data_IF_578939853325
#
_entry.id   IF_578939853325
#
_cell.length_a   1.000
_cell.length_b   1.000
_cell.length_c   1.000
_cell.angle_alpha   90.00
_cell.angle_beta   90.00
_cell.angle_gamma   90.00
#
_symmetry.space_group_name_H-M   'P 1'
#
loop_
_entity.id
_entity.type
_entity.pdbx_description
1 polymer ?
#
# COMPACT_ATOMS: atom_id res chain seq x y z
N UNK A 1 -19.02 9.80 16.58
CA UNK A 1 -19.37 9.44 15.52
C UNK A 1 -18.85 8.84 14.86
N UNK A 2 -17.99 7.14 15.01
CA UNK A 2 -16.96 7.02 14.41
C UNK A 2 -17.17 7.07 13.08
N UNK A 3 -16.72 7.64 12.39
CA UNK A 3 -16.35 8.11 10.88
C UNK A 3 -16.15 6.35 10.07
N UNK A 4 -16.98 6.12 10.04
CA UNK A 4 -16.50 4.33 9.08
C UNK A 4 -15.23 5.03 8.23
N UNK A 5 -14.17 4.23 8.37
CA UNK A 5 -12.99 4.46 7.45
C UNK A 5 -13.11 3.38 6.31
N UNK A 6 -12.64 4.24 5.36
CA UNK A 6 -12.76 3.68 4.04
C UNK A 6 -11.46 2.65 3.87
N UNK A 7 -11.96 1.27 3.59
CA UNK A 7 -10.31 0.25 3.47
C UNK A 7 -9.52 0.52 2.08
N UNK A 8 -11.11 0.69 1.34
CA UNK A 8 -9.94 0.81 -0.07
C UNK A 8 -10.19 2.52 -0.89
N UNK A 9 -9.08 3.17 -0.96
CA UNK A 9 -9.47 4.23 -2.13
C UNK A 9 -9.65 4.06 -3.19
N UNK A 10 -9.79 4.89 -3.77
CA UNK A 10 -8.99 5.20 -5.87
C UNK A 10 -8.74 5.87 -6.22
N UNK A 11 -8.05 6.31 -7.16
CA UNK A 11 -7.47 7.50 -7.87
C UNK A 11 -7.39 7.10 -9.11
N UNK A 12 -7.77 7.65 -10.33
CA UNK A 12 -7.69 8.31 -11.82
C UNK A 12 -6.23 8.59 -12.23
N UNK A 13 -5.81 8.50 -13.21
CA UNK A 13 -4.67 8.57 -13.95
C UNK A 13 -4.06 8.86 -15.10
N UNK A 14 -4.07 9.95 -15.84
CA UNK A 14 -3.84 10.14 -17.24
C UNK A 14 -2.24 10.29 -16.95
N UNK A 15 -1.78 10.22 -16.51
CA UNK A 15 -0.23 9.97 -16.74
C UNK A 15 1.25 9.31 -15.99
N UNK A 16 1.47 8.32 -16.12
CA UNK A 16 2.40 8.02 -14.61
C UNK A 16 3.26 7.24 -15.04
N UNK A 17 4.11 8.48 -15.27
CA UNK A 17 5.38 8.21 -14.72
C UNK A 17 5.98 7.87 -13.70
N UNK A 18 5.83 6.58 -12.75
CA UNK A 18 6.50 7.08 -11.10
C UNK A 18 7.75 6.80 -11.48
N UNK A 19 8.79 6.74 -10.90
CA UNK A 19 9.78 6.40 -10.12
C UNK A 19 9.77 5.57 -9.31
N UNK A 20 10.91 4.42 -8.94
CA UNK A 20 10.86 3.69 -7.88
C UNK A 20 10.50 3.88 -6.60
N UNK A 21 9.22 3.57 -6.20
CA UNK A 21 8.96 3.82 -5.15
C UNK A 21 8.26 2.67 -4.28
N UNK A 22 7.41 2.44 -2.72
CA UNK A 22 7.07 1.27 -2.57
C UNK A 22 5.82 2.35 -1.78
N UNK A 23 4.47 1.88 -0.98
CA UNK A 23 4.15 1.97 0.16
C UNK A 23 3.79 0.36 0.93
N UNK A 24 2.62 0.58 2.01
CA UNK A 24 2.34 -0.21 3.16
C UNK A 24 1.07 -0.90 2.09
N UNK A 25 0.08 -0.07 1.28
CA UNK A 25 -0.94 -0.77 0.79
C UNK A 25 -0.77 -1.57 -0.56
N UNK A 26 -1.86 -2.95 -0.35
CA UNK A 26 -1.91 -2.84 -1.64
C UNK A 26 -2.93 -2.07 -2.64
N UNK A 27 -2.14 -2.88 -3.74
CA UNK A 27 -2.39 -1.36 -5.39
C UNK A 27 -2.94 -2.17 -6.52
N UNK A 28 -4.53 -2.50 -6.64
CA UNK A 28 -4.67 -2.37 -7.89
C UNK A 28 -4.61 -1.53 -9.26
N UNK A 29 -3.51 -1.79 -9.49
CA UNK A 29 -3.91 -1.03 -10.90
C UNK A 29 -4.56 -1.80 -11.75
N UNK A 30 -5.45 -1.02 -12.97
CA UNK A 30 -6.14 -1.15 -13.68
C UNK A 30 -6.13 -0.23 -14.60
N UNK A 31 -5.83 -0.42 -16.27
CA UNK A 31 -5.60 -0.20 -17.06
C UNK A 31 -6.90 0.01 -17.81
N UNK A 32 -7.51 1.16 -18.24
CA UNK A 32 -8.91 1.40 -18.75
C UNK A 32 -8.92 1.94 -20.20
N UNK A 33 -7.46 2.58 -20.65
CA UNK A 33 -7.31 2.74 -22.16
C UNK A 33 -5.77 2.78 -22.41
N UNK A 34 -4.96 2.50 -23.15
CA UNK A 34 -3.76 2.80 -23.36
C UNK A 34 -2.27 1.29 -22.76
N UNK A 35 -1.54 1.62 -22.58
CA UNK A 35 -0.86 0.87 -22.71
C UNK A 35 0.51 1.05 -21.43
N UNK A 36 0.72 0.55 -20.35
CA UNK A 36 2.20 0.83 -19.65
C UNK A 36 2.78 -0.81 -19.18
N UNK A 37 4.15 -0.58 -19.03
CA UNK A 37 4.99 -1.42 -18.36
C UNK A 37 5.25 -0.91 -16.50
N UNK A 38 4.82 -1.66 -16.14
CA UNK A 38 5.19 -1.97 -14.40
C UNK A 38 6.81 -2.91 -14.10
N UNK A 39 7.55 -2.56 -13.84
CA UNK A 39 8.26 -3.18 -12.60
C UNK A 39 8.14 -3.52 -11.30
N UNK A 40 7.99 -4.55 -10.97
CA UNK A 40 8.23 -4.98 -9.67
C UNK A 40 8.83 -5.83 -8.97
N UNK A 41 10.13 -5.45 -8.13
CA UNK A 41 11.32 -5.83 -7.98
C UNK A 41 12.30 -6.03 -8.76
N UNK A 42 12.47 -7.03 -9.35
CA UNK A 42 13.08 -7.30 -10.62
C UNK A 42 12.50 -8.14 -11.90
N UNK A 43 11.07 -8.06 -11.65
CA UNK A 43 9.82 -8.41 -12.56
C UNK A 43 9.32 -7.18 -13.41
N UNK A 44 9.38 -7.82 -14.83
CA UNK A 44 8.55 -6.52 -15.77
C UNK A 44 7.28 -7.21 -16.31
N UNK A 45 5.95 -6.18 -16.27
CA UNK A 45 4.52 -6.57 -16.48
C UNK A 45 4.52 -5.50 -17.26
N UNK A 46 4.15 -6.46 -18.76
CA UNK A 46 3.30 -5.22 -19.52
C UNK A 46 1.93 -5.79 -19.26
N UNK A 47 0.91 -4.25 -19.32
CA UNK A 47 -0.48 -4.34 -18.99
C UNK A 47 -1.29 -3.39 -20.36
N UNK A 48 -1.88 -3.85 -21.44
CA UNK A 48 -2.65 -3.35 -21.94
C UNK A 48 -4.36 -3.04 -20.98
N UNK A 49 -5.15 -2.38 -22.10
CA UNK A 49 -6.16 -2.67 -21.92
C UNK A 49 -7.48 -2.99 -21.36
N UNK A 50 -7.99 -3.23 -20.53
CA UNK A 50 -8.67 -4.25 -19.70
C UNK A 50 -8.05 -4.81 -19.25
N UNK A 51 -6.42 -4.84 -18.54
CA UNK A 51 -5.38 -5.56 -17.64
C UNK A 51 -5.98 -5.37 -16.50
N UNK A 52 -5.22 -5.13 -15.53
CA UNK A 52 -5.27 -5.07 -13.99
C UNK A 52 -4.18 -6.28 -13.36
N UNK A 53 -3.57 -5.29 -12.46
CA UNK A 53 -2.43 -6.03 -11.35
C UNK A 53 -2.37 -5.26 -10.15
N UNK A 54 -2.50 -6.86 -9.10
CA UNK A 54 -1.97 -5.95 -8.16
C UNK A 54 -0.70 -6.18 -7.63
N UNK A 55 -0.20 -5.10 -7.04
CA UNK A 55 0.51 -4.86 -6.30
C UNK A 55 0.73 -4.87 -4.72
N UNK A 56 1.49 -6.08 -4.11
CA UNK A 56 1.15 -6.30 -3.00
C UNK A 56 2.29 -5.21 -2.15
N UNK A 57 1.78 -4.92 -0.63
CA UNK A 57 1.96 -4.09 0.40
C UNK A 57 3.94 -4.47 0.52
N UNK A 58 4.71 -2.82 0.44
CA UNK A 58 6.08 -3.14 0.40
C UNK A 58 6.87 -3.66 -0.59
N UNK A 59 6.22 -3.94 -1.44
CA UNK A 59 6.85 -4.23 -3.19
C UNK A 59 7.47 -2.71 -3.78
N UNK A 60 8.31 -3.07 -4.02
CA UNK A 60 9.27 -1.80 -4.82
C UNK A 60 8.75 -1.76 -6.02
N UNK A 61 8.26 -0.83 -6.51
CA UNK A 61 7.70 -0.96 -8.27
C UNK A 61 7.94 0.54 -8.30
N UNK A 62 7.81 0.53 -9.87
CA UNK A 62 7.79 1.56 -11.22
C UNK A 62 6.71 1.12 -11.97
N UNK A 63 6.15 2.61 -12.50
CA UNK A 63 5.35 2.40 -13.64
C UNK A 63 5.89 3.40 -15.03
N UNK A 64 5.64 2.68 -16.15
CA UNK A 64 6.06 3.70 -17.30
C UNK A 64 5.05 3.34 -18.20
N UNK A 65 4.53 4.82 -18.87
CA UNK A 65 3.90 4.75 -19.97
C UNK A 65 4.53 4.02 -21.07
N UNK A 66 3.58 2.89 -21.90
CA UNK A 66 4.16 2.16 -23.32
C UNK A 66 3.40 3.27 -24.35
N UNK A 67 2.49 4.02 -24.48
CA UNK A 67 1.24 5.04 -25.41
C UNK A 67 0.98 6.08 -24.76
N UNK A 68 0.93 6.96 -25.74
CA UNK A 68 0.63 8.27 -25.57
C UNK A 68 -0.58 8.64 -24.84
N UNK A 69 -1.73 7.89 -24.75
CA UNK A 69 -2.76 7.98 -24.11
C UNK A 69 -2.61 6.51 -23.43
N UNK A 70 -2.82 7.18 -22.11
CA UNK A 70 -3.39 6.51 -20.84
C UNK A 70 -4.02 6.80 -19.85
N UNK A 71 -5.11 6.05 -19.78
CA UNK A 71 -6.15 6.06 -18.54
C UNK A 71 -5.52 4.77 -17.71
N UNK A 72 -5.67 5.02 -16.50
CA UNK A 72 -5.95 4.08 -15.34
C UNK A 72 -6.50 4.43 -14.00
N UNK A 73 -6.94 3.60 -13.59
CA UNK A 73 -7.34 3.42 -12.19
C UNK A 73 -6.77 2.75 -11.44
N UNK A 74 -6.16 3.06 -10.15
CA UNK A 74 -5.69 2.35 -8.72
C UNK A 74 -6.34 2.46 -7.82
N UNK A 75 -6.42 1.44 -7.20
CA UNK A 75 -7.50 0.96 -6.38
C UNK A 75 -6.49 0.63 -5.20
N UNK A 76 -6.54 1.53 -3.92
CA UNK A 76 -5.24 1.47 -2.44
C UNK A 76 -6.20 0.92 -1.50
N UNK A 77 -5.61 -0.04 -1.46
CA UNK A 77 -6.59 -1.25 -0.28
C UNK A 77 -5.59 -1.31 0.85
N UNK A 78 -6.24 -0.58 2.12
CA UNK A 78 -5.44 -0.40 3.72
C UNK A 78 -4.71 -1.61 3.96
N UNK A 79 -3.64 -1.79 4.19
CA UNK A 79 -2.95 -3.47 4.64
C UNK A 79 -3.60 -3.30 6.14
N UNK A 80 -3.33 -2.61 6.77
CA UNK A 80 -3.10 -2.14 8.34
C UNK A 80 -4.63 -2.99 8.63
N UNK A 81 -5.63 -2.26 7.86
CA UNK A 81 -6.90 -2.35 8.28
C UNK A 81 -7.08 -3.96 7.94
N UNK A 82 -6.58 -4.70 6.95
CA UNK A 82 -6.95 -6.01 6.42
C UNK A 82 -6.36 -6.91 6.88
N UNK A 83 -4.75 -6.49 7.76
CA UNK A 83 -4.27 -7.46 8.53
C UNK A 83 -4.84 -7.54 10.12
N UNK A 84 -5.67 -6.66 10.41
CA UNK A 84 -6.91 -6.81 11.44
C UNK A 84 -7.75 -7.33 11.22
N UNK A 85 -8.78 -7.03 10.33
CA UNK A 85 -9.67 -8.06 9.85
C UNK A 85 -9.22 -9.25 9.48
N UNK A 86 -8.40 -9.63 8.86
CA UNK A 86 -7.78 -11.45 8.38
C UNK A 86 -7.24 -11.90 10.03
N UNK A 87 -6.96 -11.10 11.20
CA UNK A 87 -6.49 -11.43 12.43
C UNK A 87 -4.29 -11.66 11.57
N UNK A 88 -3.87 -11.44 10.38
CA UNK A 88 -2.66 -11.89 9.93
C UNK A 88 -1.95 -11.17 9.48
N UNK A 89 -0.48 -10.63 9.22
CA UNK A 89 0.06 -9.86 8.48
C UNK A 89 0.76 -10.30 7.15
N UNK A 90 0.68 -11.60 7.10
CA UNK A 90 1.23 -12.78 6.04
C UNK A 90 0.07 -12.62 5.24
N UNK A 91 -0.01 -11.64 4.45
CA UNK A 91 -1.36 -11.57 2.94
C UNK A 91 -0.47 -11.36 2.24
N UNK A 92 -0.41 -12.22 1.04
CA UNK A 92 0.38 -11.71 -0.21
C UNK A 92 -1.30 -12.84 -1.36
N UNK A 93 -1.10 -11.83 -2.15
CA UNK A 93 -1.97 -12.31 -3.54
C UNK A 93 -0.91 -11.95 -4.44
N UNK A 94 -1.72 -12.82 -5.48
CA UNK A 94 -1.30 -13.46 -7.27
C UNK A 94 -2.81 -12.84 -7.60
N UNK A 95 -2.65 -11.72 -8.40
CA UNK A 95 -3.66 -11.26 -9.37
C UNK A 95 -3.07 -10.64 -10.23
N UNK A 96 -2.90 -11.37 -11.61
CA UNK A 96 -2.22 -10.83 -12.75
C UNK A 96 -3.19 -11.23 -14.04
N UNK A 97 -3.78 -10.52 -14.68
CA UNK A 97 -4.93 -10.94 -15.92
C UNK A 97 -3.97 -10.70 -17.55
N UNK A 98 -2.14 -10.27 -17.08
CA UNK A 98 -1.43 -10.95 -17.96
C UNK A 98 -1.34 -12.52 -18.22
N UNK A 99 -1.00 -13.14 -16.78
CA UNK A 99 -0.42 -14.43 -16.38
C UNK A 99 -1.58 -15.30 -16.36
N UNK A 100 -3.14 -15.10 -15.98
CA UNK A 100 -4.13 -16.27 -16.15
C UNK A 100 -5.42 -15.05 -16.14
N UNK A 101 -6.27 -15.79 -16.79
CA UNK A 101 -7.58 -15.28 -17.03
C UNK A 101 -8.74 -16.52 -16.56
N UNK A 102 -8.93 -16.23 -15.59
CA UNK A 102 -10.08 -17.18 -15.33
C UNK A 102 -11.46 -16.62 -14.61
N UNK A 103 -12.56 -17.08 -13.99
CA UNK A 103 -13.91 -16.49 -13.60
C UNK A 103 -13.92 -15.68 -12.73
N UNK A 104 -12.56 -15.99 -11.72
CA UNK A 104 -12.51 -15.16 -10.86
C UNK A 104 -11.82 -13.79 -11.12
N UNK A 105 -11.51 -13.29 -12.19
CA UNK A 105 -10.74 -12.27 -12.64
C UNK A 105 -11.63 -11.59 -13.37
N UNK A 106 -12.90 -11.77 -14.11
CA UNK A 106 -14.06 -11.44 -14.29
C UNK A 106 -15.16 -11.19 -13.21
N UNK A 107 -15.46 -11.88 -12.14
CA UNK A 107 -15.90 -11.07 -10.75
C UNK A 107 -15.28 -10.15 -10.25
N UNK A 108 -13.72 -10.00 -10.07
CA UNK A 108 -13.34 -9.03 -9.64
C UNK A 108 -13.00 -7.37 -10.85
N UNK A 109 -13.34 -7.98 -12.25
CA UNK A 109 -13.60 -6.99 -12.93
C UNK A 109 -14.86 -6.15 -13.05
N UNK A 110 -15.46 -6.85 -13.03
CA UNK A 110 -17.04 -6.23 -12.46
C UNK A 110 -17.48 -5.78 -11.30
N UNK A 111 -16.35 -5.98 -10.09
CA UNK A 111 -16.31 -5.32 -8.95
C UNK A 111 -15.84 -4.21 -9.37
N UNK A 112 -14.27 -3.71 -9.96
CA UNK A 112 -13.77 -2.52 -9.92
C UNK A 112 -14.47 -2.07 -11.07
N UNK A 113 -15.25 -2.23 -12.01
CA UNK A 113 -16.18 -1.56 -12.84
C UNK A 113 -17.18 -0.99 -11.90
N UNK A 114 -17.76 -1.21 -11.00
CA UNK A 114 -19.13 -1.36 -10.23
C UNK A 114 -18.29 0.09 -9.37
N UNK A 115 -17.25 0.33 -9.65
CA UNK A 115 -16.89 1.39 -8.39
C UNK A 115 -16.49 2.46 -9.15
N UNK A 116 -15.82 2.12 -10.92
CA UNK A 116 -16.09 3.39 -11.49
C UNK A 116 -16.96 3.81 -11.89
N UNK A 117 -18.04 2.86 -11.98
CA UNK A 117 -18.96 3.48 -12.65
C UNK A 117 -19.75 4.63 -11.75
N UNK A 118 -19.65 4.05 -10.16
CA UNK A 118 -20.60 5.00 -9.29
C UNK A 118 -19.95 6.60 -9.37
N UNK A 119 -18.43 6.17 -9.29
CA UNK A 119 -17.76 7.87 -9.06
C UNK A 119 -17.88 8.80 -10.10
N UNK A 120 -18.92 8.30 -11.10
CA UNK A 120 -19.32 9.29 -12.22
C UNK A 120 -21.11 9.65 -11.51
N UNK A 121 -21.83 8.82 -10.76
CA UNK A 121 -23.11 9.06 -9.93
C UNK A 121 -23.07 9.55 -8.55
N UNK A 122 -22.99 11.07 -8.90
CA UNK A 122 -22.76 11.89 -7.53
C UNK A 122 -24.07 11.89 -6.55
N UNK A 123 -25.10 10.50 -6.51
CA UNK A 123 -25.98 10.67 -5.84
C UNK A 123 -25.91 10.11 -4.29
N UNK A 124 -25.76 10.87 -3.73
CA UNK A 124 -25.82 10.79 -2.02
C UNK A 124 -25.90 9.65 -1.09
N UNK A 125 -26.04 8.69 -1.62
CA UNK A 125 -25.75 7.42 -0.45
C UNK A 125 -24.66 6.50 -1.03
N UNK A 126 -23.51 7.06 -0.92
CA UNK A 126 -22.11 6.75 -1.77
C UNK A 126 -21.85 5.66 -0.70
N UNK A 127 -21.35 5.96 0.75
CA UNK A 127 -20.44 5.18 1.58
C UNK A 127 -20.58 3.96 1.92
N UNK A 128 -21.82 3.24 2.18
CA UNK A 128 -22.23 2.00 2.73
C UNK A 128 -22.48 1.14 1.71
N UNK A 129 -22.75 2.06 0.04
CA UNK A 129 -22.19 0.79 -0.77
C UNK A 129 -21.25 0.69 -1.76
N UNK A 130 -20.46 1.74 -1.53
CA UNK A 130 -19.06 1.55 -2.00
C UNK A 130 -18.13 0.79 -1.11
N UNK A 131 -18.33 0.67 0.36
CA UNK A 131 -18.45 -0.44 1.57
C UNK A 131 -18.53 -1.68 1.21
N UNK A 132 -19.87 -1.84 0.83
CA UNK A 132 -20.31 -3.35 0.10
C UNK A 132 -19.55 -4.14 -0.79
N UNK A 133 -19.19 -3.01 -1.60
CA UNK A 133 -18.17 -3.33 -2.86
C UNK A 133 -17.21 -3.62 -2.87
N UNK A 134 -16.03 -2.68 -1.60
CA UNK A 134 -15.40 -2.69 -1.28
C UNK A 134 -15.05 -4.60 -0.27
N UNK A 135 -16.04 -4.85 0.57
CA UNK A 135 -16.07 -5.95 1.09
C UNK A 135 -16.13 -7.35 0.04
N UNK A 136 -16.73 -6.98 -0.96
CA UNK A 136 -17.40 -8.02 -2.03
C UNK A 136 -15.76 -8.22 -2.78
N UNK A 137 -14.68 -6.91 -3.14
CA UNK A 137 -13.74 -7.41 -3.98
C UNK A 137 -12.90 -8.12 -2.56
N UNK A 138 -12.76 -7.46 -1.32
CA UNK A 138 -11.84 -8.08 -0.43
C UNK A 138 -11.83 -9.83 -0.46
N UNK A 139 -13.09 -10.57 -0.19
CA UNK A 139 -13.76 -11.43 -1.06
C UNK A 139 -13.37 -12.25 -1.75
N UNK A 140 -13.48 -11.76 -3.10
CA UNK A 140 -12.85 -12.42 -4.11
C UNK A 140 -11.13 -12.25 -3.79
N UNK A 141 -10.67 -11.30 -3.76
CA UNK A 141 -9.18 -11.12 -3.45
C UNK A 141 -9.03 -12.81 -2.69
N UNK A 142 -9.24 -12.38 -1.38
CA UNK A 142 -8.72 -13.25 -0.27
C UNK A 142 -9.61 -14.94 -0.62
N UNK A 143 -10.45 -15.20 -1.74
CA UNK A 143 -10.89 -16.54 -1.66
C UNK A 143 -10.03 -16.94 -2.80
N UNK A 144 -9.67 -16.32 -4.23
CA UNK A 144 -8.90 -16.62 -5.18
C UNK A 144 -7.69 -16.37 -5.01
N UNK A 145 -7.49 -15.74 -4.85
CA UNK A 145 -5.91 -14.76 -5.42
C UNK A 145 -5.22 -14.75 -3.93
N UNK A 146 -5.49 -14.92 -2.79
CA UNK A 146 -4.57 -15.41 -1.61
C UNK A 146 -3.35 -16.16 -1.89
N UNK A 147 -2.17 -16.12 -1.63
CA UNK A 147 -1.52 -16.98 -1.91
C UNK A 147 -1.60 -17.86 -0.18
N UNK A 148 -1.44 -18.95 -0.10
CA UNK A 148 -1.15 -20.21 0.67
C UNK A 148 -0.19 -20.28 0.65
N UNK A 149 0.21 -20.88 2.63
CA UNK A 149 1.69 -21.36 3.17
C UNK A 149 2.43 -22.38 2.21
N UNK A 150 1.29 -23.23 1.27
CA UNK A 150 1.27 -24.33 0.37
C UNK A 150 1.52 -24.29 -1.11
N UNK A 151 1.83 -22.89 -1.35
CA UNK A 151 1.75 -22.54 -3.09
C UNK A 151 3.30 -22.54 -3.35
N UNK A 152 3.16 -23.19 -4.43
CA UNK A 152 3.91 -23.54 -5.46
C UNK A 152 5.00 -21.95 -5.64
N UNK A 153 4.00 -21.01 -6.16
CA UNK A 153 4.52 -20.28 -6.12
C UNK A 153 5.28 -19.35 -5.24
N UNK A 154 5.29 -19.70 -3.59
CA UNK A 154 6.24 -19.05 -2.59
C UNK A 154 7.27 -19.51 -2.77
N UNK A 155 7.74 -20.65 -3.34
CA UNK A 155 9.00 -21.18 -3.49
C UNK A 155 10.38 -20.43 -4.28
N UNK A 156 9.96 -19.05 -4.66
CA UNK A 156 10.45 -18.49 -4.71
C UNK A 156 10.75 -16.81 -3.52
N UNK A 157 9.78 -16.81 -3.12
CA UNK A 157 9.24 -15.83 -2.40
C UNK A 157 9.47 -16.26 -0.57
N UNK A 158 8.88 -17.40 -0.41
CA UNK A 158 9.52 -18.16 0.93
C UNK A 158 11.26 -18.73 1.33
N UNK A 159 12.02 -17.22 1.05
CA UNK A 159 13.06 -17.45 1.56
C UNK A 159 13.42 -17.14 2.22
N UNK A 160 14.11 -17.86 3.43
CA UNK A 160 14.68 -16.89 4.70
C UNK A 160 14.86 -15.38 4.42
N UNK A 161 14.79 -14.98 3.49
CA UNK A 161 15.14 -13.79 3.53
C UNK A 161 13.49 -12.98 3.35
N UNK A 162 12.55 -13.74 2.72
CA UNK A 162 10.97 -13.08 2.93
C UNK A 162 10.59 -12.97 4.27
N UNK A 163 11.03 -13.86 4.94
CA UNK A 163 10.17 -14.44 6.08
C UNK A 163 11.11 -13.36 7.27
N UNK A 164 12.37 -12.70 7.06
CA UNK A 164 12.92 -11.73 7.25
C UNK A 164 12.30 -10.72 7.03
N UNK A 165 11.83 -10.04 5.90
CA UNK A 165 11.23 -8.95 5.95
C UNK A 165 9.83 -8.69 6.61
N UNK A 166 9.01 -10.15 6.60
CA UNK A 166 7.95 -9.94 7.73
C UNK A 166 8.25 -9.58 9.34
N UNK A 167 9.16 -10.48 9.70
CA UNK A 167 9.68 -10.03 11.04
C UNK A 167 10.15 -8.53 11.09
N UNK A 168 10.93 -7.71 10.29
CA UNK A 168 11.25 -6.49 10.02
C UNK A 168 9.65 -5.34 10.11
N UNK A 169 8.71 -5.69 9.53
CA UNK A 169 7.09 -4.90 8.93
C UNK A 169 6.63 -5.42 10.41
N UNK A 170 6.42 -6.36 10.84
CA UNK A 170 5.73 -6.45 12.19
C UNK A 170 6.33 -5.71 13.27
N UNK A 171 7.71 -6.14 13.61
CA UNK A 171 8.69 -5.11 14.78
C UNK A 171 8.19 -3.57 14.63
N UNK A 172 8.58 -3.33 13.25
CA UNK A 172 8.04 -1.67 13.17
C UNK A 172 6.87 -1.19 13.23
N UNK A 173 5.52 -2.06 12.30
CA UNK A 173 4.47 -2.00 13.05
C UNK A 173 3.73 -2.17 14.64
N UNK A 174 4.51 -3.13 14.77
CA UNK A 174 3.79 -3.00 16.38
C UNK A 174 4.77 -1.89 17.60
N UNK A 175 5.46 -1.21 16.34
CA UNK A 175 6.53 -0.34 17.78
C UNK A 175 6.58 0.87 17.09
N UNK A 176 6.03 1.60 16.05
CA UNK A 176 6.02 2.68 15.41
C UNK A 176 6.20 4.03 16.22
N UNK A 177 5.03 3.63 16.97
CA UNK A 177 4.69 4.73 18.03
C UNK A 177 5.75 5.20 19.34
N UNK A 178 6.67 3.82 19.59
CA UNK A 178 7.83 4.17 20.50
C UNK A 178 8.73 4.53 19.54
N UNK A 179 9.59 4.88 20.48
CA UNK A 179 10.94 4.96 19.73
C UNK A 179 12.18 4.16 19.95
N UNK A 180 12.33 3.66 18.29
CA UNK A 180 12.80 2.70 18.14
C UNK A 180 14.17 2.52 17.27
N UNK A 181 14.90 1.72 17.62
CA UNK A 181 16.13 1.72 16.96
C UNK A 181 16.79 0.82 15.95
N UNK A 182 17.17 0.84 15.36
CA UNK A 182 18.41 -0.31 14.68
C UNK A 182 18.62 -1.41 15.13
N UNK A 183 19.66 -0.89 16.35
CA UNK A 183 20.20 -1.63 17.21
C UNK A 183 19.28 -2.48 17.55
N UNK A 184 17.89 -2.30 18.43
CA UNK A 184 16.62 -2.79 19.26
C UNK A 184 16.02 -3.89 18.28
N UNK A 185 15.89 -3.52 16.80
CA UNK A 185 15.48 -4.80 15.77
C UNK A 185 16.81 -5.79 15.38
N UNK A 186 17.95 -5.07 15.42
CA UNK A 186 19.47 -6.19 15.37
C UNK A 186 19.20 -7.01 16.29
N UNK A 187 19.19 -6.85 17.22
CA UNK A 187 19.18 -7.66 18.61
C UNK A 187 18.27 -8.94 18.54
N UNK A 188 16.88 -7.88 18.36
CA UNK A 188 16.33 -8.81 17.93
C UNK A 188 15.74 -10.20 17.72
N UNK A 189 16.35 -9.70 16.20
CA UNK A 189 16.64 -10.55 14.81
C UNK A 189 17.78 -11.55 14.85
N UNK A 190 18.79 -11.20 15.94
CA UNK A 190 19.85 -11.77 15.79
C UNK A 190 21.27 -11.67 14.91
N UNK A 191 21.18 -10.33 14.63
CA UNK A 191 22.02 -9.57 13.32
C UNK A 191 22.70 -8.57 13.85
N UNK A 192 23.95 -8.38 13.35
CA UNK A 192 24.60 -7.34 13.11
C UNK A 192 24.04 -5.85 12.87
N UNK A 193 24.28 -4.88 13.50
CA UNK A 193 23.54 -3.75 12.72
C UNK A 193 24.09 -3.36 11.55
N UNK A 194 25.47 -3.61 10.49
CA UNK A 194 25.92 -3.21 9.41
C UNK A 194 25.36 -4.12 8.61
N UNK A 195 24.96 -5.75 8.62
CA UNK A 195 24.24 -6.43 7.97
C UNK A 195 23.12 -5.88 7.76
N UNK A 196 22.54 -5.52 8.96
CA UNK A 196 20.62 -5.43 9.11
C UNK A 196 20.25 -4.21 8.87
N UNK A 197 21.19 -2.83 8.30
CA UNK A 197 21.63 -1.80 7.88
C UNK A 197 21.77 -1.81 6.21
N UNK A 198 22.51 -2.81 5.68
CA UNK A 198 22.44 -2.95 4.30
C UNK A 198 21.10 -3.86 3.72
N UNK A 199 20.63 -4.62 4.29
CA UNK A 199 19.63 -5.12 4.38
C UNK A 199 18.30 -4.49 4.09
N UNK A 200 18.30 -4.35 4.73
CA UNK A 200 16.99 -2.73 4.85
C UNK A 200 16.78 -2.01 3.67
N UNK A 201 18.36 -1.32 3.43
CA UNK A 201 18.20 -0.33 2.05
C UNK A 201 18.36 -1.36 0.95
N UNK A 202 18.70 -2.64 0.78
CA UNK A 202 18.88 -3.27 -0.15
C UNK A 202 17.12 -3.57 -0.34
N UNK A 203 16.40 -4.20 0.45
CA UNK A 203 15.37 -4.76 0.57
C UNK A 203 14.24 -3.59 0.27
N UNK A 204 14.20 -2.59 1.05
CA UNK A 204 13.25 -1.19 1.33
C UNK A 204 13.36 -0.32 0.28
N UNK A 205 14.64 -0.16 -0.08
CA UNK A 205 15.22 1.40 -1.14
C UNK A 205 15.62 2.03 -0.01
N UNK A 206 15.20 2.23 1.55
CA UNK A 206 15.16 2.98 2.52
C UNK A 206 16.25 2.84 3.36
N UNK A 207 16.75 3.75 4.47
CA UNK A 207 17.35 3.71 5.72
C UNK A 207 16.35 3.29 6.56
N UNK A 208 16.44 2.50 7.76
CA UNK A 208 15.90 1.90 8.74
C UNK A 208 14.96 3.53 9.19
N UNK A 209 15.41 4.18 9.64
CA UNK A 209 15.28 5.70 10.46
C UNK A 209 14.22 6.00 8.71
N UNK A 210 13.95 6.07 7.91
CA UNK A 210 13.45 6.35 6.73
C UNK A 210 12.45 5.62 6.54
N UNK A 211 12.23 4.47 6.53
CA UNK A 211 11.17 2.91 6.86
C UNK A 211 10.11 3.87 7.80
N UNK A 212 10.60 3.72 9.13
CA UNK A 212 9.78 3.89 10.53
C UNK A 212 9.14 5.16 10.31
N UNK A 213 9.41 6.16 9.64
CA UNK A 213 9.02 7.29 9.41
C UNK A 213 8.06 7.73 8.87
N UNK A 214 8.34 6.97 7.67
CA UNK A 214 7.01 6.34 6.40
C UNK A 214 5.43 6.36 6.99
N UNK A 215 6.18 4.89 8.28
CA UNK A 215 5.20 4.24 8.64
C UNK A 215 4.12 5.12 9.66
N UNK A 216 5.04 5.79 10.66
CA UNK A 216 4.55 6.84 11.24
C UNK A 216 3.58 7.90 10.71
N UNK A 217 4.36 8.57 9.59
CA UNK A 217 3.80 9.41 8.40
C UNK A 217 2.58 8.56 7.79
N UNK A 218 2.14 7.78 7.50
CA UNK A 218 0.71 7.55 7.22
C UNK A 218 -0.12 7.27 7.80
N UNK A 219 0.11 6.84 9.38
CA UNK A 219 -0.81 6.81 10.44
C UNK A 219 -1.34 8.04 10.63
N UNK A 220 -0.11 9.12 11.00
CA UNK A 220 -0.33 10.53 11.42
C UNK A 220 -1.54 10.95 10.04
N UNK A 221 -1.58 10.91 8.31
CA UNK A 221 -2.05 11.22 7.90
C UNK A 221 -3.21 10.82 8.16
N UNK A 222 -3.60 9.28 8.33
CA UNK A 222 -5.08 8.92 8.57
C UNK A 222 -5.51 9.71 9.99
N UNK A 223 -4.87 9.47 10.82
CA UNK A 223 -5.68 10.15 11.89
C UNK A 223 -5.59 11.83 11.39
N UNK A 224 -5.15 12.59 11.05
CA UNK A 224 -5.34 13.75 10.58
C UNK A 224 -6.88 14.14 9.75
N UNK A 225 -7.23 12.81 8.89
CA UNK A 225 -8.42 13.18 7.57
C UNK A 225 -9.28 12.87 8.80
N UNK A 226 -9.78 11.77 9.35
CA UNK A 226 -10.75 11.39 10.62
C UNK A 226 -10.43 11.99 11.42
N UNK A 227 -10.05 12.90 12.21
CA UNK A 227 -9.91 13.63 13.34
C UNK A 227 -10.08 15.12 13.39
N UNK A 228 -10.70 15.54 14.47
CA UNK A 228 -10.22 16.97 14.97
C UNK A 228 -8.48 17.34 15.48
N UNK A 229 -8.12 16.25 16.20
CA UNK A 229 -7.14 16.14 16.61
C UNK A 229 -6.22 17.28 16.20
N UNK A 230 -5.30 18.22 17.17
CA UNK A 230 -4.35 19.13 16.63
C UNK A 230 -2.96 17.92 16.49
N UNK A 231 -2.54 19.20 15.08
CA UNK A 231 -1.29 18.52 14.13
C UNK A 231 -0.34 18.49 15.15
N UNK A 232 0.29 18.80 16.18
CA UNK A 232 1.40 18.30 16.70
C UNK A 232 0.85 17.28 18.26
N UNK A 233 0.03 16.96 18.44
CA UNK A 233 -0.28 15.87 19.16
C UNK A 233 -0.67 14.92 17.95
N UNK A 234 -1.05 14.43 16.94
CA UNK A 234 -0.92 13.54 15.80
C UNK A 234 0.28 13.09 15.44
N UNK A 235 1.21 14.50 15.73
CA UNK A 235 2.55 14.25 15.24
C UNK A 235 3.70 13.11 16.57
N UNK A 236 3.11 13.35 17.51
CA UNK A 236 3.58 12.74 18.80
C UNK A 236 2.81 11.52 19.35
N UNK A 237 1.60 11.49 19.01
CA UNK A 237 0.74 9.98 19.48
C UNK A 237 1.37 9.21 18.46
N UNK A 238 1.99 9.53 17.11
CA UNK A 238 2.22 8.67 16.33
C UNK A 238 4.20 8.52 16.26
N UNK A 239 4.62 8.82 17.00
CA UNK A 239 6.24 8.17 17.57
C UNK A 239 6.99 9.19 16.56
N UNK A 240 6.67 10.50 16.17
CA UNK A 240 7.47 11.19 15.75
C UNK A 240 8.38 11.81 16.80
N UNK A 241 9.80 12.35 17.34
CA UNK A 241 10.25 12.89 18.49
C UNK A 241 10.07 14.36 18.48
N UNK A 242 9.30 15.06 17.68
CA UNK A 242 9.15 16.14 17.52
C UNK A 242 8.02 16.33 16.48
N UNK A 243 7.40 17.95 16.56
CA UNK A 243 6.72 18.01 15.44
C UNK A 243 7.42 18.57 14.17
N UNK A 244 8.53 19.32 14.61
CA UNK A 244 9.52 19.98 13.50
C UNK A 244 10.11 18.57 12.47
N UNK A 245 9.81 17.53 13.14
CA UNK A 245 11.16 16.39 12.23
C UNK A 245 9.46 15.92 11.84
N UNK A 246 8.32 15.76 12.18
CA UNK A 246 6.96 15.33 11.36
C UNK A 246 6.76 16.16 10.39
N UNK A 247 6.56 17.59 10.25
CA UNK A 247 6.74 18.60 9.72
C UNK A 247 7.61 18.41 8.28
N UNK A 248 8.66 18.05 8.46
CA UNK A 248 10.04 17.80 7.54
C UNK A 248 9.91 16.52 6.77
N UNK A 249 9.26 15.24 7.55
CA UNK A 249 8.91 13.99 6.97
C UNK A 249 7.91 14.96 5.92
N UNK A 250 6.66 15.23 6.31
CA UNK A 250 5.59 15.25 6.00
C UNK A 250 5.78 16.38 4.15
N UNK A 251 6.07 17.34 4.73
CA UNK A 251 6.78 18.23 3.25
C UNK A 251 7.78 17.24 2.13
N UNK A 252 8.31 16.60 2.78
CA UNK A 252 9.39 15.57 2.07
C UNK A 252 8.39 15.27 0.70
N UNK A 253 7.65 14.64 1.66
CA UNK A 253 6.58 13.31 1.51
C UNK A 253 5.14 14.33 -0.16
N UNK A 254 4.63 15.37 0.34
CA UNK A 254 3.46 15.80 0.13
C UNK A 254 3.58 17.15 -0.57
N UNK A 255 4.86 17.42 -0.48
CA UNK A 255 5.65 19.06 -1.09
C UNK A 255 4.68 19.82 -0.26
N UNK A 256 4.02 19.82 0.48
CA UNK A 256 3.16 20.66 1.66
C UNK A 256 3.32 20.85 2.87
N UNK A 257 2.78 21.34 3.68
CA UNK A 257 2.30 21.71 4.98
C UNK A 257 1.46 20.90 5.49
N UNK A 258 1.34 19.63 6.98
CA UNK A 258 0.15 19.25 7.50
C UNK A 258 -1.13 20.38 7.66
N UNK A 259 -0.74 21.50 7.95
CA UNK A 259 -2.25 22.32 8.29
C UNK A 259 -2.88 22.65 6.54
N UNK A 260 -1.80 22.67 5.62
CA UNK A 260 -2.45 23.12 4.61
C UNK A 260 -2.87 21.82 3.46
N UNK A 261 -3.11 20.54 3.77
CA UNK A 261 -2.81 19.26 3.34
C UNK A 261 -4.45 18.92 4.08
N UNK A 262 -4.28 19.56 5.42
CA UNK A 262 -5.84 18.92 6.07
C UNK A 262 -6.78 20.66 5.85
N UNK A 263 -6.58 21.29 5.44
CA UNK A 263 -7.22 22.17 4.49
C UNK A 263 -7.53 22.05 3.30
N UNK A 264 -7.16 21.45 2.45
CA UNK A 264 -7.32 20.90 1.22
C UNK A 264 -7.99 19.91 1.12
N UNK A 265 -8.55 19.20 1.53
CA UNK A 265 -9.06 17.77 1.23
C UNK A 265 -10.97 17.90 2.10
#
# INVERSE_FOLDING_TARGET
MEIMRTMMDFEFDTKKVQNTHFHQDLEILYVLDGGLEIQIESEKYELGKGDFLLINANKRHSIRETEEELLTASFRINFSMLAEYLGTNQILFWCNTTADKNEAYEQLRKILDRVLNRFYDKEGEGALYLNSIYYEALYVLNSYFRIKADDSRLKDDVTPDNSRVFEIQNYVQANYQKQISLNDLAKKLYLSNAYLSKYIKKRFGLSFLEYVNNIRLFHAVDEMLYTDKKITRIALDNGFPTTASFNKVFKEVYNMTPSGYRTSV
#
